data_IF_649298546090
#
_entry.id   IF_649298546090
#
_cell.length_a   1.000
_cell.length_b   1.000
_cell.length_c   1.000
_cell.angle_alpha   90.00
_cell.angle_beta   90.00
_cell.angle_gamma   90.00
#
_symmetry.space_group_name_H-M   'P 1'
#
loop_
_entity.id
_entity.type
_entity.pdbx_description
1 polymer ?
#
# COMPACT_ATOMS: atom_id res chain seq x y z
N UNK A 1 -1.08 15.88 7.87
CA UNK A 1 -0.82 14.46 7.30
C UNK A 1 -1.10 14.15 5.92
N UNK A 2 -0.28 12.89 5.48
CA UNK A 2 -0.69 13.16 3.35
C UNK A 2 -0.61 11.91 3.31
N UNK A 3 -1.20 11.26 2.14
CA UNK A 3 -0.27 10.12 1.75
C UNK A 3 -0.01 10.16 0.37
N UNK A 4 0.08 9.11 -0.30
CA UNK A 4 0.61 8.73 -1.35
C UNK A 4 0.54 7.46 -2.04
N UNK A 5 0.12 7.05 -3.25
CA UNK A 5 0.29 5.85 -3.55
C UNK A 5 1.80 4.99 -3.36
N UNK A 6 1.71 4.06 -3.19
CA UNK A 6 2.35 3.18 -3.28
C UNK A 6 2.89 1.41 -3.56
N UNK A 7 4.11 1.13 -3.91
CA UNK A 7 3.87 -0.15 -4.38
C UNK A 7 3.89 -0.73 -2.76
N UNK A 8 3.19 -2.00 -2.63
CA UNK A 8 3.64 -2.91 -1.19
C UNK A 8 3.13 -4.64 -2.11
N UNK A 9 4.66 -5.31 -1.70
CA UNK A 9 4.89 -6.56 -1.87
C UNK A 9 4.17 -7.21 -0.38
N UNK A 10 3.46 -8.68 -0.68
CA UNK A 10 3.31 -9.30 0.62
C UNK A 10 3.32 -10.80 -0.07
N UNK A 11 3.56 -11.21 0.91
CA UNK A 11 4.07 -12.65 1.07
C UNK A 11 2.66 -13.87 0.63
N UNK A 12 2.69 -14.97 0.13
CA UNK A 12 1.87 -15.57 -0.72
C UNK A 12 0.93 -16.32 0.45
N UNK A 13 -0.57 -15.93 0.69
CA UNK A 13 -1.29 -16.01 1.28
C UNK A 13 -0.74 -17.71 2.45
N UNK A 14 -1.20 -18.04 3.40
CA UNK A 14 -0.65 -19.24 4.33
C UNK A 14 0.50 -19.27 4.13
N UNK A 15 1.55 -18.90 3.99
CA UNK A 15 3.13 -19.28 3.70
C UNK A 15 3.76 -18.10 3.95
N UNK A 16 4.32 -18.74 5.31
CA UNK A 16 5.53 -17.66 5.70
C UNK A 16 6.59 -17.59 5.12
N UNK A 17 7.51 -16.59 4.75
CA UNK A 17 8.82 -16.69 4.23
C UNK A 17 9.41 -17.20 2.62
N UNK A 18 8.23 -17.59 1.76
CA UNK A 18 8.33 -17.80 0.37
C UNK A 18 8.26 -16.70 -0.16
N UNK A 19 9.75 -15.92 -0.61
CA UNK A 19 9.92 -15.06 -1.68
C UNK A 19 9.63 -15.01 -2.32
N UNK A 20 9.59 -16.38 -3.23
CA UNK A 20 9.37 -16.34 -4.72
C UNK A 20 7.93 -15.87 -5.43
N UNK A 21 6.79 -16.29 -4.49
CA UNK A 21 5.94 -16.23 -4.64
C UNK A 21 5.10 -15.11 -4.40
N UNK A 22 5.81 -13.85 -3.81
CA UNK A 22 5.06 -12.46 -3.24
C UNK A 22 4.67 -12.01 -4.58
N UNK A 23 3.41 -11.14 -4.35
CA UNK A 23 2.45 -10.39 -4.81
C UNK A 23 2.65 -9.40 -4.46
N UNK A 24 1.99 -8.54 -5.52
CA UNK A 24 2.40 -6.73 -5.29
C UNK A 24 1.42 -6.27 -5.71
N UNK A 25 1.01 -5.19 -5.05
CA UNK A 25 -0.45 -4.05 -5.32
C UNK A 25 0.09 -3.19 -4.69
N UNK A 26 -0.99 -1.73 -5.01
CA UNK A 26 -0.62 -0.05 -4.99
C UNK A 26 -1.81 0.08 -4.00
N UNK A 27 -1.47 0.57 -2.67
CA UNK A 27 -1.90 0.91 -1.94
C UNK A 27 -2.06 2.26 -1.77
N UNK A 28 -3.11 3.03 -0.68
CA UNK A 28 -2.30 4.15 -0.22
C UNK A 28 -2.04 4.06 1.10
N UNK A 29 -0.88 4.58 0.72
CA UNK A 29 0.14 4.90 2.27
C UNK A 29 -0.37 6.47 3.03
N UNK A 30 -0.17 6.13 4.39
CA UNK A 30 -0.50 7.75 5.33
C UNK A 30 0.72 7.71 5.91
N UNK A 31 1.44 9.38 5.99
CA UNK A 31 2.27 9.31 6.39
C UNK A 31 1.97 10.79 7.38
N UNK A 32 2.48 10.73 8.44
CA UNK A 32 2.67 11.95 9.51
C UNK A 32 4.17 11.93 9.52
N UNK A 33 4.89 13.68 9.86
CA UNK A 33 5.81 13.87 10.21
C UNK A 33 6.95 13.13 9.13
N UNK A 34 6.69 12.61 8.09
CA UNK A 34 7.63 11.86 7.68
C UNK A 34 7.69 10.43 7.96
N UNK A 35 7.06 9.87 8.66
CA UNK A 35 7.13 8.93 9.23
C UNK A 35 5.13 8.18 8.50
N UNK A 36 5.56 6.65 8.18
CA UNK A 36 3.98 5.88 7.43
C UNK A 36 3.67 5.88 8.90
N UNK A 37 2.19 5.65 8.77
CA UNK A 37 1.65 5.76 10.12
C UNK A 37 0.04 4.93 9.62
N UNK A 38 0.30 4.21 8.50
CA UNK A 38 -0.86 3.68 8.09
C UNK A 38 -0.61 3.00 6.48
N UNK A 39 -1.68 2.15 6.32
CA UNK A 39 -1.85 2.04 4.36
C UNK A 39 -2.91 1.03 4.39
N UNK A 40 -3.73 1.66 3.47
CA UNK A 40 -4.49 0.50 3.18
C UNK A 40 -4.69 -0.79 3.40
N UNK A 41 -5.69 -1.66 4.07
CA UNK A 41 -6.25 -3.09 4.07
C UNK A 41 -6.13 -4.15 2.96
N UNK A 42 -6.61 -3.08 1.83
CA UNK A 42 -6.65 -4.22 0.65
C UNK A 42 -5.89 -3.28 -0.87
N UNK A 43 -5.70 -3.64 -1.94
CA UNK A 43 -4.80 -3.19 -2.78
C UNK A 43 -5.80 -2.51 -3.47
N UNK A 44 -5.47 -1.07 -3.89
CA UNK A 44 -6.30 -0.10 -5.19
C UNK A 44 -6.38 -0.46 -6.23
N UNK A 45 -7.43 -0.50 -6.97
CA UNK A 45 -7.19 -0.49 -8.67
C UNK A 45 -7.65 0.84 -8.90
N UNK A 46 -7.57 1.07 -10.47
CA UNK A 46 -8.08 2.76 -10.89
C UNK A 46 -9.40 2.68 -10.77
N UNK A 47 -10.12 3.72 -10.75
CA UNK A 47 -11.49 3.56 -10.35
C UNK A 47 -12.05 5.08 -11.54
N UNK A 48 -13.23 4.64 -11.96
CA UNK A 48 -14.31 5.98 -12.77
C UNK A 48 -15.22 5.85 -13.24
N UNK A 49 -15.83 6.82 -13.19
CA UNK A 49 -16.90 6.93 -13.61
C UNK A 49 -17.62 7.42 -14.42
N UNK A 50 -16.73 7.89 -15.35
CA UNK A 50 -16.17 8.36 -17.15
C UNK A 50 -14.39 7.82 -17.12
N UNK A 51 -14.78 7.35 -18.50
CA UNK A 51 -12.90 7.43 -18.73
C UNK A 51 -12.32 8.30 -18.33
N UNK A 52 -12.41 9.54 -18.39
CA UNK A 52 -11.63 10.32 -18.05
C UNK A 52 -11.27 10.45 -16.78
N UNK A 53 -12.41 9.70 -15.83
CA UNK A 53 -11.84 10.21 -14.68
C UNK A 53 -10.66 8.72 -14.57
N UNK A 54 -11.33 7.86 -15.04
CA UNK A 54 -10.16 6.29 -15.39
C UNK A 54 -9.22 6.93 -15.18
N UNK A 55 -8.71 7.36 -16.54
CA UNK A 55 -7.50 7.54 -16.84
C UNK A 55 -6.77 8.45 -15.79
N UNK A 56 -7.39 9.17 -15.50
CA UNK A 56 -6.79 10.07 -14.37
C UNK A 56 -6.05 9.78 -12.95
N UNK A 57 -7.17 8.54 -12.83
CA UNK A 57 -6.73 7.57 -11.10
C UNK A 57 -5.57 6.89 -11.75
N UNK A 58 -5.60 6.33 -12.71
CA UNK A 58 -4.77 5.22 -13.66
C UNK A 58 -3.29 6.37 -13.22
N UNK A 59 -3.32 7.26 -13.59
CA UNK A 59 -2.21 8.37 -13.91
C UNK A 59 -1.28 8.80 -12.58
N UNK A 60 -2.38 8.75 -11.72
CA UNK A 60 -2.37 9.08 -10.06
C UNK A 60 -1.42 7.65 -9.65
N UNK A 61 -1.82 6.89 -9.75
CA UNK A 61 -1.93 5.30 -9.41
C UNK A 61 -0.15 4.94 -9.69
N UNK A 62 0.31 5.33 -11.34
CA UNK A 62 1.40 5.17 -11.73
C UNK A 62 2.73 5.68 -11.10
N UNK A 63 2.27 6.79 -10.11
CA UNK A 63 3.72 7.50 -9.30
C UNK A 63 3.87 6.47 -8.55
N UNK A 64 3.45 5.45 -7.88
CA UNK A 64 3.98 4.29 -7.12
C UNK A 64 5.07 3.82 -7.48
N UNK A 65 4.89 3.83 -9.02
CA UNK A 65 6.24 2.98 -9.52
C UNK A 65 7.65 3.54 -9.76
N UNK A 66 7.97 5.05 -9.63
CA UNK A 66 8.75 5.76 -8.86
C UNK A 66 9.03 5.83 -7.50
N UNK A 67 8.66 4.90 -6.81
CA UNK A 67 9.15 4.99 -5.26
C UNK A 67 9.50 3.52 -5.16
N UNK A 68 10.24 3.18 -3.94
CA UNK A 68 10.58 2.33 -3.81
C UNK A 68 9.86 0.96 -3.20
N UNK A 69 9.48 -0.08 -3.64
CA UNK A 69 8.73 -0.95 -3.19
C UNK A 69 8.50 -1.12 -1.75
N UNK A 70 7.69 -1.63 -1.05
CA UNK A 70 7.64 -1.74 0.52
C UNK A 70 7.11 -2.72 0.83
N UNK A 71 7.76 -3.53 1.82
CA UNK A 71 7.23 -4.88 1.98
C UNK A 71 6.22 -5.27 2.98
N UNK A 72 5.08 -5.56 3.12
CA UNK A 72 4.29 -5.42 4.05
C UNK A 72 4.75 -5.60 5.99
N UNK A 73 5.44 -6.71 5.48
CA UNK A 73 6.03 -7.31 6.85
C UNK A 73 6.66 -6.13 7.68
N UNK A 74 7.68 -5.22 6.68
CA UNK A 74 8.20 -4.26 7.32
C UNK A 74 7.53 -3.60 7.80
N UNK A 75 6.15 -3.03 7.43
CA UNK A 75 5.45 -1.79 7.99
C UNK A 75 5.04 -2.31 8.91
N UNK A 76 4.27 -3.26 9.38
CA UNK A 76 3.76 -4.25 10.20
C UNK A 76 4.54 -4.02 11.48
N UNK A 77 5.86 -4.67 11.37
CA UNK A 77 6.76 -4.61 12.32
C UNK A 77 7.52 -3.14 12.70
N UNK A 78 7.21 -2.26 11.94
CA UNK A 78 8.38 -0.90 12.26
C UNK A 78 7.75 0.05 13.12
N UNK A 79 5.80 -0.49 13.37
CA UNK A 79 5.66 0.71 14.40
C UNK A 79 4.23 -0.28 15.03
N UNK A 80 4.03 0.13 16.00
CA UNK A 80 2.87 -0.29 16.47
C UNK A 80 1.42 -0.10 15.62
N UNK A 81 1.54 0.44 14.75
CA UNK A 81 0.25 1.02 13.92
C UNK A 81 -1.12 -0.02 14.13
N UNK A 82 -0.90 -1.10 14.01
CA UNK A 82 -1.56 -2.69 14.10
C UNK A 82 -2.58 -1.99 15.45
N UNK A 83 -1.84 -1.95 16.59
CA UNK A 83 -2.57 -1.67 18.31
C UNK A 83 -2.90 -0.08 18.26
N UNK A 84 -1.92 0.70 17.37
CA UNK A 84 -2.21 2.09 18.15
C UNK A 84 -3.42 2.77 17.15
N UNK A 85 -3.53 2.42 16.09
CA UNK A 85 -4.94 2.73 15.27
C UNK A 85 -5.69 1.85 14.78
N UNK A 86 -5.57 0.29 15.58
CA UNK A 86 -6.61 -0.19 15.12
C UNK A 86 -6.55 -0.83 13.97
N UNK A 87 -5.33 -1.17 13.00
CA UNK A 87 -5.46 -1.54 11.70
C UNK A 87 -5.49 -3.41 11.85
N UNK A 88 -6.33 -3.79 10.97
CA UNK A 88 -6.50 -5.12 11.24
C UNK A 88 -7.19 -5.68 12.27
N UNK A 89 -8.19 -4.93 12.83
CA UNK A 89 -8.68 -5.08 13.86
C UNK A 89 -10.71 -4.91 13.15
#
# INVERSE_FOLDING_TARGET
MTWNYRIISHPPYGVVGNEGERTYQIHEVYIDNGEIIGFTEKGMQPFGESMDELRQDFEYMQAAFTKPVLRVEDLEKASNFGESLGWGT
#
